data_IF_970737233409
#
_entry.id   IF_970737233409
#
_cell.length_a   1.000
_cell.length_b   1.000
_cell.length_c   1.000
_cell.angle_alpha   90.00
_cell.angle_beta   90.00
_cell.angle_gamma   90.00
#
_symmetry.space_group_name_H-M   'P 1'
#
loop_
_entity.id
_entity.type
_entity.pdbx_description
1 polymer ?
#
# COMPACT_ATOMS: atom_id res chain seq x y z
N UNK A 1 20.33 -5.71 -3.06
CA UNK A 1 19.92 -5.84 -2.20
C UNK A 1 21.09 -5.85 -1.02
N UNK A 2 22.24 -5.75 -1.15
CA UNK A 2 23.30 -6.09 -0.29
C UNK A 2 23.10 -4.64 0.51
N UNK A 3 22.75 -3.61 -0.37
CA UNK A 3 23.37 -2.49 -0.01
C UNK A 3 22.04 -1.63 1.07
N UNK A 4 20.85 -2.17 0.77
CA UNK A 4 19.74 -1.98 1.71
C UNK A 4 19.45 -2.82 3.10
N UNK A 5 20.42 -3.56 3.17
CA UNK A 5 20.38 -4.66 3.99
C UNK A 5 21.29 -3.74 4.92
N UNK A 6 22.60 -3.11 4.40
CA UNK A 6 23.92 -3.59 5.39
C UNK A 6 23.94 -1.78 5.36
N UNK A 7 23.64 -0.52 4.73
CA UNK A 7 23.42 0.71 4.97
C UNK A 7 21.72 1.37 5.31
N UNK A 8 21.86 1.37 6.65
CA UNK A 8 20.61 2.43 7.02
C UNK A 8 20.04 3.65 6.78
N UNK A 9 20.86 4.56 5.78
CA UNK A 9 20.86 5.76 5.30
C UNK A 9 20.08 5.41 3.95
N UNK A 10 20.37 4.35 3.47
CA UNK A 10 20.05 3.48 2.09
C UNK A 10 18.54 3.11 1.93
N UNK A 11 18.58 2.82 3.33
CA UNK A 11 17.30 1.75 3.99
C UNK A 11 16.14 3.19 3.89
N UNK A 12 16.85 4.39 4.90
CA UNK A 12 15.61 4.88 5.29
C UNK A 12 15.51 5.45 3.93
N UNK A 13 16.31 6.36 2.99
CA UNK A 13 15.81 6.83 1.56
C UNK A 13 14.69 6.39 0.84
N UNK A 14 15.18 4.92 1.01
CA UNK A 14 14.25 3.48 -0.08
C UNK A 14 12.71 4.02 0.84
N UNK A 15 13.00 4.13 2.04
CA UNK A 15 11.65 3.79 2.88
C UNK A 15 10.77 4.98 2.59
N UNK A 16 11.69 6.55 2.47
CA UNK A 16 11.60 7.61 2.39
C UNK A 16 9.93 7.59 0.96
N UNK A 17 10.22 6.95 0.11
CA UNK A 17 10.18 7.23 -1.59
C UNK A 17 9.08 6.22 -1.47
N UNK A 18 8.78 5.28 -0.70
CA UNK A 18 7.46 4.38 -0.30
C UNK A 18 6.44 5.46 0.70
N UNK A 19 6.94 5.90 1.16
CA UNK A 19 6.28 6.84 2.37
C UNK A 19 5.34 7.83 1.57
N UNK A 20 5.84 8.19 0.04
CA UNK A 20 4.76 9.06 -0.55
C UNK A 20 3.47 8.62 -0.76
N UNK A 21 3.20 7.15 -0.67
CA UNK A 21 1.60 6.34 -0.69
C UNK A 21 1.15 7.34 0.53
N UNK A 22 1.66 7.76 1.14
CA UNK A 22 0.64 8.31 2.51
C UNK A 22 0.44 10.05 2.52
N UNK A 23 1.15 10.60 1.74
CA UNK A 23 1.11 11.80 1.41
C UNK A 23 -0.36 12.61 0.77
N UNK A 24 -0.98 13.13 1.44
CA UNK A 24 -2.51 13.68 0.91
C UNK A 24 -2.13 13.92 -0.78
N UNK A 25 -3.24 13.56 -1.26
CA UNK A 25 -2.70 13.37 -2.97
C UNK A 25 -2.60 14.51 -3.48
N UNK A 26 -2.96 15.69 -3.02
CA UNK A 26 -2.43 17.03 -3.68
C UNK A 26 -1.14 17.57 -3.13
N UNK A 27 -0.63 16.90 -2.35
CA UNK A 27 1.01 17.32 -1.78
C UNK A 27 2.22 16.52 -2.64
N UNK A 28 1.44 15.16 -3.27
CA UNK A 28 2.00 14.37 -3.54
C UNK A 28 3.30 14.56 -4.56
N UNK A 29 2.83 15.27 -5.39
CA UNK A 29 3.94 15.82 -6.43
C UNK A 29 5.00 16.80 -5.98
N UNK A 30 4.47 17.82 -5.18
CA UNK A 30 5.71 18.60 -4.17
C UNK A 30 6.39 17.24 -3.91
N UNK A 31 5.96 16.67 -2.59
CA UNK A 31 6.58 16.01 -1.69
C UNK A 31 7.44 15.18 -2.43
N UNK A 32 7.06 14.57 -3.73
CA UNK A 32 8.11 14.03 -4.84
C UNK A 32 9.48 15.00 -5.39
N UNK A 33 8.81 16.05 -5.49
CA UNK A 33 10.14 16.93 -6.10
C UNK A 33 11.02 16.96 -5.01
N UNK A 34 10.92 17.71 -4.05
CA UNK A 34 11.37 18.14 -2.69
C UNK A 34 11.96 16.66 -2.47
N UNK A 35 11.57 15.63 -2.46
CA UNK A 35 12.45 14.14 -1.71
C UNK A 35 13.54 13.72 -3.03
N UNK A 36 13.06 13.86 -4.88
CA UNK A 36 13.72 13.99 -5.46
C UNK A 36 15.09 14.86 -5.49
N UNK A 37 14.97 15.92 -5.72
CA UNK A 37 16.07 17.05 -5.04
C UNK A 37 16.84 16.86 -4.38
N UNK A 38 16.53 16.19 -2.99
CA UNK A 38 17.16 16.26 -2.01
C UNK A 38 18.09 14.63 -2.03
N UNK A 39 17.47 13.68 -2.61
CA UNK A 39 18.10 12.24 -3.45
C UNK A 39 19.12 12.37 -4.01
N UNK A 40 18.91 13.68 -5.05
CA UNK A 40 19.81 13.58 -5.95
C UNK A 40 21.50 13.86 -5.48
N UNK A 41 21.06 14.55 -4.02
CA UNK A 41 22.82 15.04 -3.86
C UNK A 41 23.40 13.80 -2.45
N UNK A 42 22.08 13.41 -2.02
CA UNK A 42 22.54 12.60 -0.88
C UNK A 42 22.51 11.23 -1.39
N UNK A 43 22.17 10.48 -1.76
CA UNK A 43 21.78 9.20 -2.65
C UNK A 43 21.42 9.07 -4.07
N UNK A 44 22.61 9.21 -4.57
CA UNK A 44 22.46 9.36 -6.44
C UNK A 44 21.77 7.83 -6.99
N UNK A 45 22.25 7.63 -6.43
CA UNK A 45 22.02 5.11 -6.37
C UNK A 45 20.39 4.77 -6.83
N UNK A 46 19.59 5.96 -5.95
CA UNK A 46 18.55 5.80 -6.22
C UNK A 46 17.61 6.42 -7.58
N UNK A 47 18.35 7.27 -7.89
CA UNK A 47 17.77 7.89 -9.40
C UNK A 47 16.83 7.07 -9.95
N UNK A 48 17.38 5.99 -10.46
CA UNK A 48 16.81 5.14 -11.40
C UNK A 48 15.73 4.83 -11.24
N UNK A 49 15.18 4.67 -9.82
CA UNK A 49 13.64 4.23 -9.10
C UNK A 49 12.71 5.45 -8.92
N UNK A 50 12.91 6.59 -8.96
CA UNK A 50 12.90 8.25 -8.80
C UNK A 50 12.22 8.16 -10.40
N UNK A 51 13.33 8.26 -11.56
CA UNK A 51 12.67 8.38 -12.23
C UNK A 51 11.70 7.46 -13.16
N UNK A 52 12.21 6.68 -12.66
CA UNK A 52 10.70 5.05 -12.80
C UNK A 52 9.75 5.84 -12.17
N UNK A 53 9.76 5.96 -11.37
CA UNK A 53 8.31 6.42 -10.42
C UNK A 53 7.72 7.89 -10.95
N UNK A 54 8.60 8.52 -11.06
CA UNK A 54 8.00 9.62 -12.09
C UNK A 54 7.19 9.39 -13.43
N UNK A 55 7.84 8.49 -14.45
CA UNK A 55 6.95 8.36 -15.40
C UNK A 55 6.18 7.52 -15.26
N UNK A 56 5.63 6.43 -14.48
CA UNK A 56 4.39 6.15 -14.06
C UNK A 56 3.71 6.35 -13.42
N UNK A 57 4.19 6.76 -12.32
CA UNK A 57 3.08 7.60 -11.27
C UNK A 57 2.86 9.21 -10.74
N UNK A 58 3.90 9.93 -11.03
CA UNK A 58 3.73 11.11 -11.05
C UNK A 58 3.59 11.72 -12.48
N UNK A 59 4.00 11.04 -13.51
CA UNK A 59 3.91 11.84 -14.59
C UNK A 59 5.18 12.84 -15.03
N UNK A 60 5.25 12.93 -15.98
CA UNK A 60 6.71 13.82 -16.54
C UNK A 60 6.72 15.54 -16.86
N UNK A 61 7.17 16.25 -15.87
CA UNK A 61 6.91 17.40 -16.16
C UNK A 61 7.30 18.10 -17.92
N UNK A 62 6.67 18.42 -18.84
CA UNK A 62 7.08 19.08 -19.82
C UNK A 62 7.59 20.49 -20.18
N UNK A 63 8.19 21.00 -21.10
CA UNK A 63 8.30 22.22 -20.99
C UNK A 63 7.32 23.24 -21.54
N UNK A 64 6.05 23.25 -21.28
CA UNK A 64 4.57 23.31 -21.69
C UNK A 64 4.35 24.10 -20.23
N UNK A 65 4.86 23.57 -19.08
CA UNK A 65 4.37 23.36 -17.96
C UNK A 65 3.26 22.25 -17.48
N UNK A 66 2.66 21.44 -18.24
CA UNK A 66 1.91 20.52 -18.36
C UNK A 66 2.63 19.75 -17.63
N UNK A 67 2.41 18.79 -16.86
CA UNK A 67 2.23 17.22 -16.11
C UNK A 67 1.73 16.23 -17.30
N UNK A 68 2.41 15.64 -17.42
CA UNK A 68 1.96 14.24 -18.48
C UNK A 68 0.77 13.15 -17.62
N UNK A 69 -0.42 12.93 -17.77
CA UNK A 69 -1.20 11.89 -17.11
C UNK A 69 -0.16 10.73 -16.97
N UNK A 70 -0.01 10.16 -16.09
CA UNK A 70 0.63 8.85 -15.68
C UNK A 70 -0.01 7.65 -16.23
N UNK A 71 0.57 6.57 -15.94
CA UNK A 71 -0.22 4.89 -16.56
C UNK A 71 -0.82 4.99 -14.99
N UNK A 72 -0.30 5.00 -14.05
CA UNK A 72 -0.94 4.68 -12.52
C UNK A 72 -1.65 6.31 -11.87
N UNK A 73 -2.51 6.92 -12.50
CA UNK A 73 -2.79 7.99 -11.25
C UNK A 73 -3.04 7.78 -9.83
N UNK A 74 -2.55 8.98 -9.35
CA UNK A 74 -2.01 9.00 -7.96
C UNK A 74 -3.62 8.43 -7.10
N UNK A 75 -4.51 8.60 -7.23
CA UNK A 75 -5.62 7.90 -7.08
C UNK A 75 -6.21 6.07 -6.42
N UNK A 76 -5.22 5.90 -7.68
CA UNK A 76 -5.44 4.50 -8.18
C UNK A 76 -4.42 3.79 -6.26
N UNK A 77 -3.20 4.17 -6.31
CA UNK A 77 -2.14 4.02 -5.29
C UNK A 77 -2.08 4.64 -4.00
N UNK A 78 -2.44 6.02 -3.81
CA UNK A 78 -2.48 6.61 -2.73
C UNK A 78 -3.32 6.01 -1.45
N UNK A 79 -2.93 5.94 -0.37
CA UNK A 79 -3.31 5.19 1.07
C UNK A 79 -3.71 6.22 1.92
N UNK A 80 -3.44 7.71 1.82
CA UNK A 80 -3.57 8.75 3.21
C UNK A 80 -5.44 8.71 3.35
N UNK A 81 -5.84 8.75 2.31
CA UNK A 81 -7.38 8.90 2.62
C UNK A 81 -8.32 7.39 3.53
N UNK A 82 -7.33 6.01 2.55
CA UNK A 82 -7.66 4.85 3.07
C UNK A 82 -7.28 4.60 4.76
N UNK A 83 -5.86 5.06 5.30
CA UNK A 83 -5.31 5.36 6.67
C UNK A 83 -6.61 6.17 7.09
N UNK A 84 -6.98 7.12 6.90
CA UNK A 84 -8.32 8.18 7.92
C UNK A 84 -8.97 7.60 8.13
N UNK A 85 -9.87 7.10 6.88
CA UNK A 85 -10.73 5.88 7.18
C UNK A 85 -10.89 4.59 7.55
N UNK A 86 -9.78 4.66 8.25
CA UNK A 86 -9.38 2.90 8.99
C UNK A 86 -9.74 1.73 8.09
N UNK A 87 -9.78 1.87 6.65
CA UNK A 87 -9.89 1.22 5.88
C UNK A 87 -8.65 -0.06 5.55
N UNK A 88 -9.33 -0.90 4.96
CA UNK A 88 -8.20 -2.05 4.51
C UNK A 88 -6.93 -1.52 3.94
N UNK A 89 -5.57 -1.66 4.64
CA UNK A 89 -4.67 -1.06 3.80
C UNK A 89 -3.93 -1.56 2.31
N UNK A 90 -4.27 -2.92 2.71
CA UNK A 90 -3.44 -4.12 1.68
C UNK A 90 -4.60 -4.91 1.54
N UNK A 91 -4.69 -5.83 0.28
CA UNK A 91 -5.37 -6.53 -0.25
C UNK A 91 -5.35 -8.13 0.37
N UNK A 92 -5.24 -7.86 1.80
CA UNK A 92 -4.97 -9.10 2.36
C UNK A 92 -6.12 -9.67 2.40
N UNK A 93 -7.41 -9.27 2.54
CA UNK A 93 -8.66 -9.87 2.34
C UNK A 93 -8.87 -11.00 1.21
N UNK A 94 -8.33 -10.31 0.05
CA UNK A 94 -8.37 -10.59 -0.88
C UNK A 94 -7.44 -11.97 -1.41
N UNK A 95 -6.18 -11.67 -0.51
CA UNK A 95 -5.21 -12.72 -0.64
C UNK A 95 -5.41 -14.08 0.37
N UNK A 96 -6.09 -13.50 1.86
CA UNK A 96 -6.62 -14.63 2.73
C UNK A 96 -7.74 -15.68 2.04
N UNK A 97 -8.97 -14.84 1.53
CA UNK A 97 -9.77 -15.45 0.57
C UNK A 97 -9.57 -16.40 -0.51
N UNK A 98 -8.43 -15.97 -0.92
CA UNK A 98 -7.56 -16.73 -2.49
C UNK A 98 -6.87 -18.48 -1.72
N UNK A 99 -5.86 -17.40 -0.69
CA UNK A 99 -5.54 -18.41 0.05
C UNK A 99 -6.44 -19.61 0.26
N UNK A 100 -7.67 -19.68 1.54
CA UNK A 100 -8.66 -20.28 1.67
C UNK A 100 -9.23 -21.15 0.84
N UNK A 101 -9.52 -20.54 -0.46
CA UNK A 101 -10.19 -21.06 -1.57
C UNK A 101 -8.95 -22.02 -2.15
N UNK A 102 -7.82 -22.18 -2.21
CA UNK A 102 -6.53 -22.86 -3.17
C UNK A 102 -6.66 -24.15 -1.77
N UNK A 103 -6.55 -23.52 -0.45
CA UNK A 103 -6.66 -24.43 0.29
C UNK A 103 -7.83 -25.68 0.35
N UNK A 104 -8.29 -25.02 -0.43
CA UNK A 104 -9.84 -26.06 -0.31
C UNK A 104 -9.75 -26.88 -1.11
N UNK A 105 -9.58 -26.20 -2.76
CA UNK A 105 -9.13 -26.87 -4.10
C UNK A 105 -8.40 -28.08 -3.87
N UNK A 106 -7.64 -27.77 -3.03
CA UNK A 106 -6.24 -28.70 -2.74
C UNK A 106 -5.72 -29.13 -4.07
N UNK A 107 -5.95 -28.48 -5.24
CA UNK A 107 -5.56 -28.80 -6.83
C UNK A 107 -5.35 -27.62 -8.00
N UNK A 108 -4.17 -27.79 -8.67
CA UNK A 108 -3.71 -26.28 -10.11
C UNK A 108 -4.51 -26.39 -10.99
N UNK A 109 -5.39 -27.47 -11.08
CA UNK A 109 -6.30 -27.21 -12.13
C UNK A 109 -7.69 -27.93 -11.99
N UNK A 110 -8.36 -27.18 -11.00
CA UNK A 110 -9.52 -28.06 -11.08
C UNK A 110 -10.51 -27.92 -12.53
N UNK A 111 -11.36 -28.79 -12.76
CA UNK A 111 -12.03 -28.46 -13.51
C UNK A 111 -13.24 -27.34 -13.07
N UNK A 112 -14.18 -26.79 -14.30
CA UNK A 112 -15.03 -25.60 -13.99
C UNK A 112 -16.01 -26.40 -12.54
N UNK A 113 -16.51 -27.30 -12.94
CA UNK A 113 -17.53 -28.39 -12.05
C UNK A 113 -17.15 -28.11 -10.94
N UNK A 114 -15.59 -29.45 -10.44
CA UNK A 114 -15.19 -29.19 -9.19
C UNK A 114 -14.80 -27.49 -8.48
N UNK A 115 -14.33 -26.39 -9.33
CA UNK A 115 -14.18 -25.19 -8.77
C UNK A 115 -15.25 -24.79 -8.56
N UNK A 116 -16.80 -25.03 -8.98
CA UNK A 116 -17.82 -24.14 -8.54
C UNK A 116 -18.44 -25.25 -7.42
N UNK A 117 -18.10 -26.15 -7.49
CA UNK A 117 -18.66 -27.28 -5.77
C UNK A 117 -18.27 -26.12 -4.65
N UNK A 118 -16.13 -26.25 -4.79
CA UNK A 118 -15.46 -25.94 -4.00
C UNK A 118 -16.07 -24.05 -3.59
N UNK A 119 -16.24 -23.30 -4.58
CA UNK A 119 -16.74 -22.07 -3.83
C UNK A 119 -17.95 -22.22 -3.43
N UNK A 120 -18.94 -23.05 -3.80
CA UNK A 120 -20.14 -22.92 -2.74
C UNK A 120 -19.85 -23.47 -1.72
N UNK A 121 -18.54 -24.41 -1.18
CA UNK A 121 -18.31 -24.44 0.10
C UNK A 121 -17.72 -23.52 0.93
N UNK A 122 -16.69 -23.12 0.21
CA UNK A 122 -16.39 -21.77 0.42
C UNK A 122 -17.61 -20.73 1.08
N UNK A 123 -18.23 -20.48 0.36
CA UNK A 123 -19.02 -19.32 0.67
C UNK A 123 -20.12 -20.02 1.71
N UNK A 124 -20.78 -21.14 1.54
CA UNK A 124 -21.64 -21.80 3.23
C UNK A 124 -20.24 -21.67 4.29
N UNK A 125 -19.09 -21.34 4.56
CA UNK A 125 -18.65 -21.47 5.59
C UNK A 125 -18.29 -20.10 5.99
N UNK A 126 -18.41 -18.89 4.89
CA UNK A 126 -18.43 -17.76 4.62
C UNK A 126 -19.67 -17.52 5.44
N UNK A 127 -20.65 -17.85 4.77
CA UNK A 127 -21.76 -17.61 5.81
C UNK A 127 -22.83 -17.26 6.75
N UNK A 128 -21.76 -18.43 7.43
CA UNK A 128 -22.12 -19.19 8.45
C UNK A 128 -20.80 -18.24 9.35
N UNK A 129 -19.74 -17.89 9.24
CA UNK A 129 -18.94 -16.82 10.04
C UNK A 129 -19.44 -15.64 9.89
N UNK A 130 -20.56 -14.99 8.64
CA UNK A 130 -21.33 -13.53 8.63
C UNK A 130 -22.19 -13.59 9.80
N UNK A 131 -23.05 -15.06 9.76
CA UNK A 131 -23.82 -15.12 10.71
C UNK A 131 -23.58 -15.17 12.37
N UNK A 132 -22.21 -15.67 12.75
CA UNK A 132 -21.96 -15.24 13.98
C UNK A 132 -21.16 -13.94 14.05
N UNK A 133 -20.72 -12.91 13.40
CA UNK A 133 -20.90 -11.82 13.32
C UNK A 133 -22.01 -10.80 13.68
N UNK A 134 -22.91 -11.35 12.77
CA UNK A 134 -24.44 -10.22 12.78
C UNK A 134 -24.85 -10.83 14.33
N UNK A 135 -25.01 -11.78 14.79
CA UNK A 135 -25.43 -12.41 15.87
C UNK A 135 -24.45 -11.33 17.23
N UNK A 136 -23.70 -10.28 16.93
CA UNK A 136 -22.70 -9.60 18.07
C UNK A 136 -21.44 -10.32 18.84
N UNK A 137 -21.23 -11.88 17.78
CA UNK A 137 -20.05 -11.88 18.54
C UNK A 137 -18.75 -11.53 17.76
N UNK A 138 -17.51 -10.89 18.61
CA UNK A 138 -16.16 -10.17 17.60
C UNK A 138 -15.49 -11.42 17.32
N UNK A 139 -15.15 -10.95 15.77
CA UNK A 139 -13.94 -11.75 15.11
C UNK A 139 -12.77 -11.97 15.90
N UNK A 140 -12.16 -12.54 16.09
CA UNK A 140 -10.63 -12.85 16.32
C UNK A 140 -9.91 -12.10 16.49
N UNK A 141 -9.43 -11.70 17.98
CA UNK A 141 -8.19 -10.14 17.68
C UNK A 141 -7.04 -10.40 16.95
N UNK A 142 -6.66 -8.96 16.30
CA UNK A 142 -5.62 -9.00 15.46
C UNK A 142 -4.45 -8.74 16.59
N UNK A 143 -3.28 -9.23 16.04
CA UNK A 143 -2.16 -9.61 16.72
C UNK A 143 -1.99 -8.01 17.36
N UNK A 144 -1.52 -7.72 18.18
CA UNK A 144 -0.88 -6.77 18.94
C UNK A 144 0.18 -5.86 17.82
N UNK A 145 0.60 -6.02 17.77
CA UNK A 145 2.23 -5.73 16.96
C UNK A 145 1.30 -4.74 15.39
N UNK A 146 0.18 -5.69 14.68
CA UNK A 146 -0.47 -4.78 13.79
C UNK A 146 -1.26 -3.97 13.89
N UNK A 147 -1.85 -3.52 15.40
CA UNK A 147 -2.45 -2.68 15.47
C UNK A 147 -1.46 -1.38 15.72
N UNK A 148 -0.41 -1.81 16.86
CA UNK A 148 0.20 -0.77 16.75
C UNK A 148 0.92 -0.14 15.96
N UNK A 149 1.14 -0.79 14.84
CA UNK A 149 2.16 -0.40 13.50
C UNK A 149 0.49 0.73 12.82
N UNK A 150 -0.51 0.05 12.90
CA UNK A 150 -1.64 0.54 11.85
C UNK A 150 -1.69 2.43 12.55
N UNK A 151 -1.90 1.97 13.75
CA UNK A 151 -1.81 3.58 15.09
C UNK A 151 -1.01 4.24 14.80
N UNK A 152 0.49 3.79 14.53
CA UNK A 152 1.70 4.60 14.19
C UNK A 152 1.45 5.36 13.15
N UNK A 153 1.12 4.40 12.01
CA UNK A 153 0.88 5.47 10.63
C UNK A 153 -0.07 5.98 10.61
N UNK A 154 -1.52 5.93 11.09
CA UNK A 154 -2.54 6.45 11.47
C UNK A 154 -2.48 8.37 12.12
N UNK A 155 -1.49 7.89 13.03
CA UNK A 155 -1.18 9.29 13.79
C UNK A 155 -0.21 9.80 13.42
N UNK A 156 0.56 9.37 11.90
CA UNK A 156 1.70 10.27 11.29
C UNK A 156 0.62 10.72 10.31
N UNK A 157 -0.15 10.23 9.24
CA UNK A 157 -0.93 10.50 8.63
C UNK A 157 -1.97 12.00 8.93
N UNK A 158 -2.55 11.99 10.09
CA UNK A 158 -2.97 13.01 11.06
C UNK A 158 -2.30 14.01 11.38
N UNK A 159 -1.20 13.99 11.49
CA UNK A 159 -0.47 14.87 12.00
C UNK A 159 0.62 15.81 10.33
N UNK A 160 0.13 15.47 9.00
CA UNK A 160 0.79 15.84 8.09
C UNK A 160 1.13 17.62 7.85
N UNK A 161 -0.04 18.16 8.42
CA UNK A 161 0.75 19.82 8.31
C UNK A 161 1.08 20.46 9.36
N UNK A 162 1.72 19.54 10.54
CA UNK A 162 2.61 19.83 11.24
C UNK A 162 3.98 19.80 11.09
N UNK A 163 4.45 19.20 10.09
CA UNK A 163 5.86 18.87 9.99
C UNK A 163 6.10 19.00 8.69
N UNK A 164 7.62 18.96 8.22
CA UNK A 164 8.50 19.21 7.02
C UNK A 164 7.81 18.33 5.76
N UNK A 165 8.01 18.10 4.90
CA UNK A 165 8.19 17.62 4.15
C UNK A 165 8.69 16.07 4.10
N UNK A 166 10.29 16.28 3.95
CA UNK A 166 11.36 15.32 4.76
C UNK A 166 11.83 14.94 5.74
N UNK A 167 11.24 15.47 6.75
CA UNK A 167 10.57 14.88 8.19
C UNK A 167 9.15 13.92 8.26
N UNK A 168 8.56 14.13 7.35
CA UNK A 168 7.23 13.23 7.15
C UNK A 168 7.33 12.40 6.85
N UNK A 169 8.31 11.61 5.40
CA UNK A 169 8.69 10.86 4.60
C UNK A 169 9.78 9.93 5.26
#
# INVERSE_FOLDING_TARGET
>A
MASYRNNADFNLYARMITALAFVPPEYVVNSFETLSEELEQVEPTLQPILDWLEMYYIGILRREGVRRVPAFPIETWNLYNRVLTEQMKTNNIAEASHRRLQAQLSMNHPTIWQFIIELKKVQAERDIYYEFLVSGHEPPPTKKKYVEASNRILNLVQHFGNRNIIEYL
#
